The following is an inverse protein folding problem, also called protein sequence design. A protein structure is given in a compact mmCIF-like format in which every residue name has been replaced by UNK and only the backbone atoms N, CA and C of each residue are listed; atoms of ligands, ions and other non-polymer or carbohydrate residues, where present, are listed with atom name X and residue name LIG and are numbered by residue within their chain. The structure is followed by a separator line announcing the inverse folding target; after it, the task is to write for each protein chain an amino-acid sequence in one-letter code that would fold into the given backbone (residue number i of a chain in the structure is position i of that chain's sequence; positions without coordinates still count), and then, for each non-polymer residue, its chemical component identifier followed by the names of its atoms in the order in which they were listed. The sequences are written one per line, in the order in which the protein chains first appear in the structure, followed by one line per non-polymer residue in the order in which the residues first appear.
data_IF_464655616436
#
_entry.id   IF_464655616436
#
_cell.length_a   1.000
_cell.length_b   1.000
_cell.length_c   1.000
_cell.angle_alpha   90.00
_cell.angle_beta   90.00
_cell.angle_gamma   90.00
#
_symmetry.space_group_name_H-M   'P 1'
#
loop_
_entity.id
_entity.type
_entity.pdbx_description
1 polymer ?
#
# COMPACT_ATOMS: atom_id res chain seq x y z
N UNK A 1 -42.59 -60.54 5.65
CA UNK A 1 -43.44 -59.16 6.29
C UNK A 1 -42.18 -59.35 7.32
N UNK A 2 -41.98 -58.17 7.74
CA UNK A 2 -41.37 -57.26 9.04
C UNK A 2 -39.87 -57.67 9.27
N UNK A 3 -39.12 -56.52 8.97
CA UNK A 3 -38.17 -56.03 9.29
C UNK A 3 -36.98 -56.27 10.67
N UNK A 4 -35.80 -56.47 10.11
CA UNK A 4 -34.45 -56.56 11.13
C UNK A 4 -34.06 -54.70 11.28
N UNK A 5 -33.98 -54.50 12.44
CA UNK A 5 -33.38 -53.36 12.92
C UNK A 5 -31.99 -53.89 14.05
N UNK A 6 -31.33 -53.92 13.52
CA UNK A 6 -29.53 -53.96 14.39
C UNK A 6 -29.13 -52.93 14.52
N UNK A 7 -28.90 -52.45 16.01
CA UNK A 7 -28.12 -51.70 16.31
C UNK A 7 -26.97 -52.33 17.09
N UNK A 8 -25.47 -51.03 16.82
CA UNK A 8 -24.25 -50.58 17.70
C UNK A 8 -23.21 -51.23 16.87
N UNK A 9 -22.11 -50.84 16.93
CA UNK A 9 -21.54 -50.08 18.30
C UNK A 9 -20.54 -49.17 17.02
N UNK A 10 -20.33 -47.71 17.98
CA UNK A 10 -18.70 -47.21 17.47
C UNK A 10 -17.57 -47.35 17.95
N UNK A 11 -16.80 -47.32 17.00
CA UNK A 11 -15.38 -47.19 17.55
C UNK A 11 -14.76 -45.88 16.87
N UNK A 12 -14.08 -45.18 18.09
CA UNK A 12 -13.39 -44.45 17.56
C UNK A 12 -11.96 -44.64 17.58
N UNK A 13 -11.10 -44.37 16.49
CA UNK A 13 -9.53 -44.57 16.27
C UNK A 13 -9.11 -43.56 15.98
N UNK A 14 -8.48 -42.60 17.17
CA UNK A 14 -7.62 -41.47 16.33
C UNK A 14 -6.48 -41.96 15.38
N UNK A 15 -6.06 -41.31 14.12
CA UNK A 15 -5.02 -41.38 13.76
C UNK A 15 -4.80 -40.49 12.85
N UNK A 16 -3.16 -39.83 13.05
CA UNK A 16 -3.12 -38.56 12.48
C UNK A 16 -3.88 -37.82 11.45
N UNK A 17 -3.88 -36.77 10.94
CA UNK A 17 -4.08 -35.47 9.87
C UNK A 17 -2.67 -36.11 9.07
N UNK A 18 -3.13 -36.60 7.47
CA UNK A 18 -2.32 -36.91 6.68
C UNK A 18 -2.58 -35.38 6.02
N UNK A 19 -1.23 -34.77 5.55
CA UNK A 19 -0.93 -33.74 4.75
C UNK A 19 -1.77 -34.23 3.15
N UNK A 20 -2.99 -33.58 2.70
CA UNK A 20 -3.44 -34.02 1.51
C UNK A 20 -4.19 -32.14 1.32
N UNK A 21 -3.07 -31.57 0.69
CA UNK A 21 -2.89 -30.13 0.32
C UNK A 21 -2.82 -30.20 -1.42
N UNK A 22 -2.96 -31.39 -1.98
CA UNK A 22 -2.68 -31.52 -3.42
C UNK A 22 -3.77 -32.64 -4.29
N UNK A 23 -5.10 -31.76 -3.84
CA UNK A 23 -6.67 -32.01 -4.26
C UNK A 23 -7.30 -31.29 -4.97
N UNK A 24 -7.37 -29.68 -4.81
CA UNK A 24 -7.68 -28.48 -4.90
C UNK A 24 -7.33 -28.10 -6.52
N UNK A 25 -6.57 -28.62 -7.37
CA UNK A 25 -6.63 -27.93 -8.96
C UNK A 25 -7.33 -28.64 -9.73
N UNK A 26 -8.61 -28.90 -9.79
CA UNK A 26 -10.03 -29.13 -10.62
C UNK A 26 -10.73 -27.81 -10.63
N UNK A 27 -10.48 -26.95 -11.54
CA UNK A 27 -12.18 -26.44 -12.19
C UNK A 27 -12.62 -25.49 -10.98
N UNK A 28 -12.37 -24.27 -10.48
CA UNK A 28 -13.42 -23.06 -11.13
C UNK A 28 -13.09 -22.17 -12.31
N UNK A 29 -13.81 -22.56 -12.72
CA UNK A 29 -14.28 -21.75 -14.53
C UNK A 29 -14.77 -20.30 -13.82
N UNK A 30 -13.61 -19.34 -13.50
CA UNK A 30 -14.34 -18.15 -13.61
C UNK A 30 -12.65 -17.12 -13.41
N UNK A 31 -11.84 -17.77 -13.54
CA UNK A 31 -10.40 -17.04 -13.40
C UNK A 31 -10.17 -16.90 -15.11
N UNK A 32 -10.73 -15.86 -15.33
CA UNK A 32 -10.17 -15.39 -16.47
C UNK A 32 -8.46 -15.04 -16.66
N UNK A 33 -8.23 -15.95 -17.08
CA UNK A 33 -6.57 -15.94 -17.87
C UNK A 33 -6.42 -15.50 -19.10
N UNK A 34 -5.69 -14.09 -19.18
CA UNK A 34 -5.64 -13.60 -20.38
C UNK A 34 -3.68 -13.51 -20.66
N UNK A 35 -3.66 -14.17 -21.59
CA UNK A 35 -2.07 -14.69 -22.22
C UNK A 35 -1.78 -15.55 -22.02
N UNK A 36 -0.95 -16.69 -22.96
CA UNK A 36 -0.68 -18.46 -22.92
C UNK A 36 -0.95 -18.84 -21.66
N UNK A 37 -1.34 -18.75 -20.26
CA UNK A 37 -1.53 -19.49 -19.47
C UNK A 37 -0.18 -20.18 -18.69
N UNK A 38 1.14 -19.78 -19.26
CA UNK A 38 2.56 -20.24 -18.62
C UNK A 38 3.16 -19.21 -17.06
N UNK A 39 2.33 -18.91 -16.50
CA UNK A 39 2.66 -18.47 -15.60
C UNK A 39 4.15 -19.25 -14.84
N UNK A 40 5.14 -18.54 -14.23
CA UNK A 40 6.24 -19.50 -13.59
C UNK A 40 6.58 -19.06 -12.19
N UNK A 41 6.15 -19.92 -11.78
CA UNK A 41 6.48 -19.62 -9.87
C UNK A 41 7.81 -19.06 -9.57
N UNK A 42 8.02 -18.46 -9.41
CA UNK A 42 9.00 -17.92 -8.50
C UNK A 42 9.29 -18.53 -7.00
N UNK A 43 10.22 -19.15 -7.08
CA UNK A 43 10.73 -20.18 -5.98
C UNK A 43 11.73 -19.00 -5.07
N UNK A 44 11.87 -19.47 -4.24
CA UNK A 44 13.31 -18.93 -3.24
C UNK A 44 14.50 -18.81 -3.61
N UNK A 45 14.94 -17.87 -3.17
CA UNK A 45 16.33 -16.84 -4.53
C UNK A 45 15.93 -16.70 -5.74
N UNK A 46 15.10 -16.78 -6.47
CA UNK A 46 14.75 -16.84 -7.55
C UNK A 46 14.77 -17.47 -8.74
N UNK A 47 15.20 -18.87 -8.26
CA UNK A 47 15.62 -20.02 -9.42
C UNK A 47 15.30 -20.11 -10.48
N UNK A 48 13.84 -20.11 -10.59
CA UNK A 48 12.97 -19.87 -11.88
C UNK A 48 12.99 -18.61 -12.69
N UNK A 49 13.56 -17.61 -12.54
CA UNK A 49 13.86 -16.34 -13.00
C UNK A 49 15.02 -15.99 -13.34
N UNK A 50 15.18 -15.31 -14.66
CA UNK A 50 16.50 -14.75 -14.95
C UNK A 50 16.82 -13.62 -13.68
N UNK A 51 18.53 -14.12 -14.21
CA UNK A 51 19.19 -13.67 -13.06
C UNK A 51 19.47 -11.88 -12.78
N UNK A 52 19.02 -11.37 -13.85
CA UNK A 52 18.75 -10.43 -14.12
C UNK A 52 17.49 -9.57 -13.53
N UNK A 53 16.23 -10.39 -13.35
CA UNK A 53 15.21 -9.92 -12.51
C UNK A 53 15.11 -10.33 -10.70
N UNK A 54 16.08 -11.45 -10.34
CA UNK A 54 16.50 -11.59 -9.34
C UNK A 54 16.75 -10.51 -7.95
N UNK A 55 17.39 -9.29 -8.24
CA UNK A 55 17.66 -8.14 -7.20
C UNK A 55 16.51 -7.63 -6.92
N UNK A 56 15.18 -7.85 -7.72
CA UNK A 56 14.04 -7.23 -7.69
C UNK A 56 13.05 -7.85 -7.00
N UNK A 57 12.82 -9.01 -6.74
CA UNK A 57 11.98 -9.74 -5.86
C UNK A 57 11.23 -9.33 -4.87
N UNK A 58 11.81 -8.99 -4.04
CA UNK A 58 11.51 -8.76 -2.66
C UNK A 58 11.01 -7.74 -2.65
N UNK A 59 11.23 -6.17 -3.88
CA UNK A 59 10.57 -5.60 -4.28
C UNK A 59 8.67 -5.73 -4.37
N UNK A 60 8.44 -7.04 -4.68
CA UNK A 60 7.09 -6.88 -4.90
C UNK A 60 6.22 -7.73 -3.88
N UNK A 61 5.11 -7.30 -3.76
CA UNK A 61 4.17 -7.39 -2.18
C UNK A 61 2.97 -7.71 -2.53
N UNK A 62 2.24 -8.80 -1.73
CA UNK A 62 0.73 -8.94 -1.33
C UNK A 62 0.20 -8.09 -0.93
N UNK A 63 -1.08 -7.61 -1.43
CA UNK A 63 -1.58 -6.55 -0.43
C UNK A 63 -2.54 -7.62 0.07
N UNK A 64 -2.99 -7.07 1.74
CA UNK A 64 -4.53 -7.90 1.97
C UNK A 64 -5.65 -8.03 1.69
N UNK A 65 -5.70 -6.89 0.70
CA UNK A 65 -7.39 -6.85 -0.05
C UNK A 65 -7.13 -7.34 -1.62
N UNK A 66 -6.22 -9.09 -1.57
CA UNK A 66 -6.04 -9.33 -2.76
C UNK A 66 -5.49 -9.07 -4.51
N UNK A 67 -4.06 -8.17 -4.11
CA UNK A 67 -3.83 -7.66 -5.17
C UNK A 67 -2.43 -7.65 -4.71
N UNK A 68 -1.72 -6.73 -6.07
CA UNK A 68 -0.14 -7.10 -6.28
C UNK A 68 0.36 -5.37 -5.39
N UNK A 69 1.31 -5.43 -5.35
CA UNK A 69 2.09 -4.24 -5.02
C UNK A 69 3.51 -4.30 -5.05
N UNK A 70 4.31 -3.03 -5.49
CA UNK A 70 5.46 -2.93 -5.49
C UNK A 70 5.66 -1.31 -5.22
N UNK A 71 7.10 -1.84 -4.35
CA UNK A 71 8.18 -0.89 -3.68
C UNK A 71 9.09 0.45 -4.98
N UNK A 72 8.24 1.20 -4.91
CA UNK A 72 9.32 1.93 -5.64
C UNK A 72 9.93 3.34 -5.28
N UNK A 73 10.54 2.61 -3.69
CA UNK A 73 11.53 3.15 -2.65
C UNK A 73 10.93 4.44 -1.93
N UNK A 74 11.65 4.90 -0.79
CA UNK A 74 11.52 5.90 0.42
C UNK A 74 10.24 5.33 0.92
N UNK A 75 10.07 4.43 1.11
CA UNK A 75 8.50 4.03 1.73
C UNK A 75 7.23 4.27 0.60
N UNK A 76 7.40 4.78 -1.07
CA UNK A 76 6.48 4.48 -1.64
C UNK A 76 6.28 3.34 -2.22
N UNK A 77 4.99 2.95 -2.65
CA UNK A 77 4.57 1.80 -3.08
C UNK A 77 3.09 2.06 -4.00
N UNK A 78 3.24 1.14 -5.27
CA UNK A 78 2.36 1.66 -6.27
C UNK A 78 0.98 -0.12 -6.44
N UNK A 79 -0.09 0.35 -6.72
CA UNK A 79 -0.70 -0.98 -7.02
C UNK A 79 -2.27 0.09 -7.71
N UNK A 80 -3.03 -1.51 -7.66
CA UNK A 80 -4.26 -0.70 -8.92
C UNK A 80 -5.05 0.26 -7.79
N UNK A 81 -5.75 1.24 -7.70
CA UNK A 81 -6.87 2.20 -7.13
C UNK A 81 -7.85 1.63 -7.00
N UNK A 82 -8.66 0.96 -7.31
CA UNK A 82 -9.48 -0.40 -6.95
C UNK A 82 -9.51 -1.17 -6.15
N UNK A 83 -7.91 -1.70 -5.82
CA UNK A 83 -7.78 -2.64 -4.36
C UNK A 83 -7.84 -1.30 -3.37
N UNK A 84 -7.82 -0.25 -3.67
CA UNK A 84 -7.90 0.54 -1.99
C UNK A 84 -8.93 1.76 -2.03
N UNK A 85 -10.46 1.19 -3.28
CA UNK A 85 -11.45 1.98 -3.58
C UNK A 85 -11.61 2.99 -3.90
N UNK A 86 -10.76 3.52 -4.25
CA UNK A 86 -10.48 4.67 -4.97
C UNK A 86 -11.42 5.35 -6.01
N UNK A 87 -11.63 6.73 -5.71
CA UNK A 87 -12.87 7.32 -6.05
C UNK A 87 -12.52 7.49 -8.19
N UNK A 88 -13.37 7.84 -8.69
CA UNK A 88 -13.46 8.40 -9.88
C UNK A 88 -12.39 9.04 -10.62
N UNK A 89 -12.59 10.08 -9.52
CA UNK A 89 -11.33 11.23 -9.97
C UNK A 89 -10.12 10.95 -8.70
N UNK A 90 -9.33 11.77 -9.44
CA UNK A 90 -7.76 11.58 -8.36
C UNK A 90 -8.16 12.13 -7.31
N UNK A 91 -7.86 11.34 -5.93
CA UNK A 91 -8.16 12.21 -4.74
C UNK A 91 -7.06 12.08 -3.92
N UNK A 92 -6.34 12.54 -3.01
CA UNK A 92 -5.12 12.62 -2.26
C UNK A 92 -5.58 12.42 -1.12
N UNK A 93 -4.32 12.08 0.31
CA UNK A 93 -4.33 12.26 1.65
C UNK A 93 -5.42 10.78 1.77
N UNK A 94 -5.69 9.76 1.26
CA UNK A 94 -7.14 8.62 1.71
C UNK A 94 -6.25 7.98 2.53
N UNK A 95 -7.28 7.73 3.73
CA UNK A 95 -6.78 6.58 4.85
C UNK A 95 -6.79 5.43 4.41
N UNK A 96 -5.65 4.37 4.58
CA UNK A 96 -5.87 3.16 4.54
C UNK A 96 -5.45 2.08 5.76
N UNK A 97 -5.58 2.82 6.83
CA UNK A 97 -5.65 1.85 8.42
C UNK A 97 -6.12 0.50 7.92
N UNK A 98 -5.43 -0.77 8.42
CA UNK A 98 -6.14 -1.75 8.10
C UNK A 98 -4.99 -2.44 6.52
N UNK A 99 -5.00 -1.93 5.79
CA UNK A 99 -4.45 -2.60 4.08
C UNK A 99 -2.51 -2.63 5.02
N UNK A 100 -2.56 -3.95 4.86
CA UNK A 100 -0.81 -4.61 4.99
C UNK A 100 -0.38 -5.18 3.58
N UNK A 101 1.06 -4.98 3.38
CA UNK A 101 1.84 -5.72 2.66
C UNK A 101 2.51 -6.43 3.01
N UNK A 102 2.42 -7.86 2.32
CA UNK A 102 3.51 -8.68 2.74
C UNK A 102 4.63 -9.36 1.68
N UNK A 103 6.03 -8.64 1.52
CA UNK A 103 6.85 -8.67 0.89
C UNK A 103 7.55 -9.89 0.42
N UNK A 104 8.22 -10.19 -0.83
CA UNK A 104 8.74 -11.29 -0.75
C UNK A 104 7.96 -12.47 -0.79
N UNK A 105 6.75 -12.71 -0.26
CA UNK A 105 6.08 -13.41 -0.62
C UNK A 105 5.98 -14.53 -1.24
N UNK A 106 6.62 -15.50 -1.36
CA UNK A 106 6.79 -17.01 -2.03
C UNK A 106 6.05 -18.07 -1.56
N UNK A 107 5.60 -18.81 -2.82
CA UNK A 107 4.91 -20.47 -2.13
C UNK A 107 6.07 -21.22 -0.97
N UNK A 108 6.99 -20.94 -1.30
CA UNK A 108 8.45 -21.96 -0.40
C UNK A 108 8.96 -21.17 0.42
N UNK A 109 8.42 -19.66 0.57
CA UNK A 109 9.53 -18.57 1.32
C UNK A 109 8.47 -17.75 2.05
N UNK A 110 7.87 -17.63 3.60
CA UNK A 110 7.26 -16.52 4.23
C UNK A 110 7.80 -15.38 3.74
N UNK A 111 6.67 -14.23 3.65
CA UNK A 111 7.07 -12.70 3.82
C UNK A 111 8.22 -12.35 4.78
N UNK A 112 9.00 -11.52 4.06
CA UNK A 112 10.14 -11.28 5.13
C UNK A 112 9.76 -9.98 6.03
N UNK A 113 9.02 -9.06 5.53
CA UNK A 113 8.61 -7.96 6.33
C UNK A 113 6.92 -8.23 5.73
N UNK A 114 6.01 -7.37 6.76
CA UNK A 114 4.82 -7.04 6.76
C UNK A 114 4.52 -5.61 6.91
N UNK A 115 4.72 -4.50 6.12
CA UNK A 115 3.91 -2.97 6.41
C UNK A 115 3.00 -2.79 6.80
N UNK A 116 2.66 -2.33 7.16
CA UNK A 116 1.07 -1.34 7.56
C UNK A 116 0.92 0.13 5.99
N UNK A 117 0.30 0.17 5.53
CA UNK A 117 0.00 1.21 5.11
C UNK A 117 -0.42 2.69 5.91
N UNK A 118 0.34 3.71 5.52
CA UNK A 118 0.46 4.70 6.37
C UNK A 118 -0.68 6.28 5.75
N UNK A 119 -0.29 6.18 4.65
CA UNK A 119 -1.47 6.85 4.15
C UNK A 119 -1.26 6.78 2.70
N UNK A 120 -2.48 6.70 1.62
CA UNK A 120 -2.77 6.52 0.58
C UNK A 120 -2.21 8.12 -0.17
N UNK A 121 -1.54 8.42 -0.97
CA UNK A 121 -0.68 9.90 -1.00
C UNK A 121 -1.57 10.36 -2.55
N UNK A 122 -1.69 9.46 -3.29
CA UNK A 122 -2.96 9.54 -4.42
C UNK A 122 -3.50 8.25 -5.05
N UNK A 123 -4.77 8.43 -5.33
CA UNK A 123 -5.46 7.07 -6.01
C UNK A 123 -6.68 8.01 -6.90
N UNK A 124 -6.90 7.35 -7.84
CA UNK A 124 -7.58 6.83 -8.89
C UNK A 124 -8.48 5.73 -10.09
N UNK A 125 -9.49 5.62 -9.54
CA UNK A 125 -10.55 5.01 -10.48
C UNK A 125 -11.35 5.29 -11.62
N UNK A 126 -10.81 5.80 -12.65
CA UNK A 126 -11.29 6.27 -13.34
C UNK A 126 -11.61 5.27 -14.59
N UNK A 127 -12.27 5.77 -15.69
CA UNK A 127 -12.40 5.34 -17.40
C UNK A 127 -11.01 5.78 -17.86
N UNK A 128 -10.00 6.12 -17.68
CA UNK A 128 -9.05 6.52 -18.27
C UNK A 128 -7.62 5.70 -17.09
N UNK A 129 -8.12 6.23 -15.91
CA UNK A 129 -6.82 5.62 -15.25
C UNK A 129 -6.95 4.75 -14.17
N UNK A 130 -6.49 3.61 -13.50
CA UNK A 130 -6.50 2.87 -12.15
C UNK A 130 -5.12 3.02 -11.34
N UNK A 131 -5.14 3.48 -10.37
CA UNK A 131 -4.02 3.06 -9.73
C UNK A 131 -4.12 3.84 -8.33
N UNK A 132 -2.69 3.36 -7.16
CA UNK A 132 -2.52 3.91 -6.03
C UNK A 132 -1.25 4.09 -5.54
N UNK A 133 -0.83 5.66 -5.42
CA UNK A 133 0.58 5.44 -4.83
C UNK A 133 0.68 5.76 -3.34
N UNK A 134 0.97 4.87 -2.41
CA UNK A 134 0.87 4.92 -0.94
C UNK A 134 1.80 4.93 -0.20
N UNK A 135 2.17 5.24 1.01
CA UNK A 135 3.15 5.26 2.04
C UNK A 135 3.31 3.81 2.58
N UNK A 136 4.03 3.03 2.56
CA UNK A 136 4.31 1.53 4.00
C UNK A 136 5.36 1.93 5.02
N UNK A 137 5.11 1.20 6.11
CA UNK A 137 6.25 1.25 6.60
C UNK A 137 5.85 -0.32 7.83
N UNK A 138 7.03 -1.03 8.35
CA UNK A 138 8.49 -0.48 8.10
C UNK A 138 8.55 -0.69 6.41
N UNK A 139 9.80 0.05 5.79
CA UNK A 139 9.99 0.18 4.61
C UNK A 139 11.01 -0.69 3.97
N UNK A 140 10.23 -1.36 2.98
CA UNK A 140 11.25 -2.37 2.48
C UNK A 140 12.53 -2.07 1.53
N UNK A 141 13.69 -2.63 1.54
CA UNK A 141 14.98 -2.40 1.49
C UNK A 141 15.23 -2.40 -0.19
N UNK A 142 14.62 -3.51 -0.86
CA UNK A 142 14.17 -3.36 -1.98
C UNK A 142 13.35 -2.37 -2.81
N UNK A 143 13.59 -1.46 -4.36
CA UNK A 143 12.69 -1.10 -4.67
C UNK A 143 12.78 -1.44 -6.20
N UNK A 144 12.17 -0.95 -7.14
CA UNK A 144 11.95 -1.05 -8.59
C UNK A 144 11.63 0.52 -9.36
N UNK A 145 12.52 1.18 -10.27
CA UNK A 145 12.27 2.05 -10.99
C UNK A 145 11.73 2.25 -11.43
N UNK A 146 11.45 3.70 -11.49
CA UNK A 146 9.94 4.11 -12.46
C UNK A 146 10.48 4.77 -14.07
N UNK A 147 10.27 4.26 -14.71
CA UNK A 147 10.57 4.78 -16.00
C UNK A 147 9.08 6.18 -16.23
N UNK A 148 9.98 7.43 -16.13
CA UNK A 148 9.24 9.06 -16.06
C UNK A 148 9.32 9.25 -17.53
N UNK A 149 10.32 8.88 -18.51
CA UNK A 149 10.71 9.78 -19.54
C UNK A 149 9.78 9.70 -20.59
N UNK A 150 8.95 8.73 -20.72
CA UNK A 150 7.82 8.56 -21.63
C UNK A 150 6.57 7.69 -21.51
N UNK A 151 5.65 7.12 -22.33
CA UNK A 151 4.85 5.85 -22.44
C UNK A 151 5.38 5.15 -23.11
N UNK A 152 5.75 3.46 -22.63
CA UNK A 152 6.44 2.58 -23.38
C UNK A 152 5.69 2.54 -24.93
N UNK A 153 6.43 2.32 -25.88
CA UNK A 153 5.98 2.39 -27.32
C UNK A 153 5.13 0.55 -27.22
N UNK A 154 4.31 0.70 -28.18
CA UNK A 154 3.56 -0.58 -28.67
C UNK A 154 4.76 -1.69 -29.19
N UNK A 155 4.55 -2.67 -28.74
CA UNK A 155 5.21 -3.82 -29.33
C UNK A 155 6.94 -3.89 -28.20
N UNK A 156 6.49 -3.19 -27.47
CA UNK A 156 7.95 -2.74 -26.29
C UNK A 156 7.48 -4.03 -25.41
N UNK A 157 8.91 -4.91 -25.56
CA UNK A 157 8.86 -6.23 -24.54
C UNK A 157 8.61 -5.86 -23.18
N UNK A 158 8.34 -6.15 -22.41
CA UNK A 158 7.50 -5.99 -21.14
C UNK A 158 7.92 -7.49 -20.08
N UNK A 159 7.63 -7.55 -18.61
CA UNK A 159 7.46 -8.25 -17.85
C UNK A 159 6.12 -8.20 -17.09
N UNK A 160 5.88 -9.06 -15.87
CA UNK A 160 5.28 -8.68 -15.16
C UNK A 160 5.48 -10.31 -14.17
N UNK A 161 5.48 -8.97 -12.74
CA UNK A 161 5.54 -9.65 -11.82
C UNK A 161 4.11 -9.98 -10.45
N UNK A 162 3.20 -10.83 -10.35
CA UNK A 162 2.47 -10.69 -8.83
C UNK A 162 1.95 -11.61 -8.12
N UNK A 163 0.82 -11.41 -7.61
CA UNK A 163 0.39 -12.51 -6.58
C UNK A 163 -0.83 -13.02 -7.10
N UNK A 164 -0.88 -13.46 -8.42
CA UNK A 164 -2.00 -14.21 -9.43
C UNK A 164 -3.10 -15.22 -8.09
N UNK A 165 -4.65 -14.67 -7.91
CA UNK A 165 -5.80 -15.64 -6.72
C UNK A 165 -4.68 -16.00 -5.41
N UNK A 166 -3.75 -14.22 -4.95
CA UNK A 166 -3.96 -14.74 -3.94
C UNK A 166 -2.41 -15.93 -3.24
N UNK A 167 -1.62 -16.27 -4.67
CA UNK A 167 -0.73 -17.55 -4.39
C UNK A 167 0.71 -16.53 -4.17
N UNK A 168 1.62 -17.51 -3.71
CA UNK A 168 3.12 -16.64 -3.71
C UNK A 168 3.08 -16.21 -5.25
N UNK A 169 4.03 -15.03 -5.28
CA UNK A 169 4.82 -14.94 -6.41
C UNK A 169 5.11 -15.42 -7.84
N UNK A 170 4.46 -14.77 -8.83
CA UNK A 170 4.43 -16.08 -10.31
C UNK A 170 4.68 -14.42 -10.95
N UNK A 171 5.61 -15.20 -12.03
CA UNK A 171 6.06 -14.33 -13.05
C UNK A 171 5.76 -14.70 -14.73
N UNK A 172 4.92 -13.95 -15.23
CA UNK A 172 4.29 -13.72 -16.68
C UNK A 172 5.26 -13.94 -17.67
N UNK A 173 6.35 -14.27 -17.63
CA UNK A 173 7.66 -14.36 -18.66
C UNK A 173 7.47 -13.25 -19.12
N UNK A 174 8.01 -12.81 -20.72
CA UNK A 174 8.13 -11.74 -21.39
C UNK A 174 7.02 -11.49 -22.13
N UNK A 175 6.41 -10.16 -22.58
CA UNK A 175 5.08 -10.27 -22.81
C UNK A 175 5.29 -8.56 -23.66
N UNK A 176 4.58 -8.53 -24.52
CA UNK A 176 4.49 -6.99 -25.22
C UNK A 176 3.54 -5.91 -24.47
N UNK A 177 3.68 -5.10 -24.92
CA UNK A 177 2.95 -3.59 -24.85
C UNK A 177 2.09 -3.72 -26.26
N UNK A 178 0.77 -4.04 -26.29
CA UNK A 178 -0.45 -3.54 -27.24
C UNK A 178 -1.26 -2.59 -27.39
N UNK A 179 -1.07 -2.04 -28.70
CA UNK A 179 -1.76 -0.57 -29.08
C UNK A 179 -3.32 -0.59 -28.26
N UNK A 180 -3.21 0.72 -27.79
CA UNK A 180 -4.58 1.55 -26.65
C UNK A 180 -5.89 1.17 -27.48
N UNK A 181 -5.49 1.45 -29.11
CA UNK A 181 -6.72 1.46 -29.93
C UNK A 181 -7.47 -0.19 -29.39
N UNK A 182 -6.66 -1.26 -29.12
CA UNK A 182 -7.17 -2.52 -28.92
C UNK A 182 -8.31 -1.84 -27.43
N UNK A 183 -7.94 -0.99 -26.58
CA UNK A 183 -8.93 -0.51 -26.06
C UNK A 183 -10.61 -0.45 -26.21
N UNK A 184 -10.50 -0.17 -27.48
CA UNK A 184 -12.11 0.44 -28.04
C UNK A 184 -13.00 -1.14 -27.85
N UNK A 185 -12.67 -2.29 -27.98
CA UNK A 185 -12.74 -3.74 -28.22
C UNK A 185 -13.28 -3.71 -26.78
N UNK A 186 -12.97 -3.06 -25.61
CA UNK A 186 -13.14 -3.35 -24.33
C UNK A 186 -14.05 -2.57 -23.77
N UNK A 187 -14.38 -1.38 -24.36
CA UNK A 187 -15.68 -0.40 -24.34
C UNK A 187 -15.12 1.08 -24.44
N UNK A 188 -16.22 1.53 -25.71
CA UNK A 188 -15.93 2.75 -25.71
C UNK A 188 -16.67 3.26 -26.29
N UNK A 189 -17.12 4.57 -25.80
CA UNK A 189 -17.62 5.53 -25.90
C UNK A 189 -16.53 6.91 -26.23
N UNK A 190 -15.18 6.73 -26.62
CA UNK A 190 -14.11 7.54 -27.16
C UNK A 190 -13.60 8.10 -25.71
N UNK A 191 -13.53 8.27 -24.58
CA UNK A 191 -13.31 8.63 -23.52
C UNK A 191 -12.17 7.32 -22.11
N UNK A 192 -12.64 6.22 -22.86
CA UNK A 192 -12.20 4.87 -21.94
C UNK A 192 -10.55 4.85 -22.65
N UNK A 193 -9.69 5.05 -21.69
CA UNK A 193 -8.43 4.52 -21.66
C UNK A 193 -7.46 5.45 -21.77
N UNK A 194 -7.71 6.54 -22.03
CA UNK A 194 -6.85 7.93 -22.22
C UNK A 194 -5.25 7.76 -21.24
N UNK A 195 -5.59 7.28 -20.56
CA UNK A 195 -4.14 6.57 -19.68
C UNK A 195 -3.87 5.65 -19.44
N UNK A 196 -4.05 4.47 -20.19
CA UNK A 196 -3.80 3.20 -20.20
C UNK A 196 -3.40 2.72 -21.67
N UNK A 197 -2.64 1.29 -21.48
CA UNK A 197 -2.28 0.87 -22.66
C UNK A 197 -2.66 -0.79 -22.68
N UNK A 198 -2.96 -1.61 -23.45
CA UNK A 198 -3.02 -2.74 -24.02
C UNK A 198 -1.57 -4.19 -23.73
N UNK A 199 -2.05 -4.74 -23.01
CA UNK A 199 -0.82 -5.87 -23.21
C UNK A 199 -1.08 -7.21 -23.04
N UNK A 200 -0.13 -8.04 -23.45
CA UNK A 200 -0.60 -9.82 -23.54
C UNK A 200 0.42 -10.82 -21.97
N UNK A 201 0.70 -9.58 -21.19
CA UNK A 201 1.37 -10.39 -20.04
C UNK A 201 -0.04 -11.09 -18.98
N UNK A 202 0.46 -12.44 -19.03
CA UNK A 202 -0.14 -13.56 -17.99
C UNK A 202 -1.05 -12.83 -16.59
N UNK A 203 -2.80 -12.48 -17.01
CA UNK A 203 -2.99 -11.81 -15.48
C UNK A 203 -3.90 -13.12 -15.06
N UNK A 204 -4.38 -13.01 -13.91
CA UNK A 204 -5.78 -13.45 -13.07
C UNK A 204 -5.91 -12.66 -11.44
N UNK A 205 -7.37 -12.36 -11.34
CA UNK A 205 -7.68 -11.53 -10.21
C UNK A 205 -6.46 -12.23 -8.78
N UNK A 206 -6.12 -10.76 -8.88
CA UNK A 206 -5.07 -10.50 -7.80
C UNK A 206 -3.90 -10.37 -8.31
N UNK A 207 -3.82 -9.96 -9.47
CA UNK A 207 -2.91 -9.28 -10.53
C UNK A 207 -2.97 -7.87 -10.36
N UNK A 208 -4.27 -7.76 -10.07
CA UNK A 208 -4.11 -5.93 -9.64
C UNK A 208 -2.88 -5.18 -9.21
N UNK A 209 -2.84 -4.25 -9.61
CA UNK A 209 -1.64 -3.69 -9.12
C UNK A 209 -0.25 -4.45 -9.59
N UNK A 210 -0.01 -4.93 -10.27
CA UNK A 210 1.33 -5.68 -10.59
C UNK A 210 1.57 -4.45 -11.52
N UNK A 211 3.44 -4.34 -10.99
CA UNK A 211 4.65 -3.85 -12.15
C UNK A 211 4.42 -4.02 -13.23
N UNK A 212 4.26 -3.81 -14.58
CA UNK A 212 4.91 -4.12 -15.67
C UNK A 212 6.45 -3.57 -15.77
N UNK A 213 7.14 -4.29 -15.73
CA UNK A 213 8.56 -3.83 -15.80
C UNK A 213 9.16 -3.85 -17.52
N UNK A 214 9.78 -2.83 -18.15
CA UNK A 214 10.69 -3.06 -19.31
C UNK A 214 11.42 -4.03 -19.03
N UNK A 215 11.57 -5.11 -20.27
CA UNK A 215 12.29 -6.19 -20.37
C UNK A 215 14.01 -5.81 -20.90
N UNK A 216 14.28 -4.50 -20.87
CA UNK A 216 15.81 -4.27 -21.36
C UNK A 216 15.87 -3.40 -19.80
N UNK A 217 15.32 -1.91 -19.15
CA UNK A 217 15.86 -1.15 -18.11
C UNK A 217 15.52 -1.86 -16.89
N UNK A 218 14.72 -2.74 -16.90
CA UNK A 218 13.83 -3.35 -15.64
C UNK A 218 12.86 -2.11 -14.70
N UNK A 219 12.52 -0.98 -14.97
CA UNK A 219 11.83 -0.09 -14.95
C UNK A 219 10.12 0.03 -15.46
N UNK A 220 9.68 0.59 -14.28
CA UNK A 220 8.00 0.08 -14.05
C UNK A 220 7.56 0.94 -15.53
N UNK A 221 6.78 0.56 -16.24
CA UNK A 221 6.29 1.63 -17.32
C UNK A 221 4.65 1.46 -17.45
N UNK A 222 4.13 0.45 -16.69
CA UNK A 222 2.53 0.65 -16.19
C UNK A 222 2.55 0.10 -14.96
N UNK A 223 0.75 -0.04 -14.37
CA UNK A 223 0.50 -0.51 -13.48
C UNK A 223 -0.65 -1.46 -14.19
N UNK A 224 -0.66 -2.38 -13.69
CA UNK A 224 -1.84 -3.49 -14.25
C UNK A 224 -3.25 -3.40 -13.51
N UNK A 225 -4.20 -3.42 -14.01
CA UNK A 225 -5.72 -2.91 -13.79
C UNK A 225 -5.96 -4.38 -13.95
N UNK A 226 -6.57 -5.10 -15.06
CA UNK A 226 -7.20 -6.05 -15.57
C UNK A 226 -7.52 -6.68 -16.46
N UNK A 227 -8.39 -7.16 -16.90
CA UNK A 227 -8.79 -7.73 -18.66
C UNK A 227 -9.66 -8.05 -19.18
N UNK A 228 -9.99 -7.90 -20.37
CA UNK A 228 -11.32 -8.41 -21.22
C UNK A 228 -10.64 -9.51 -22.37
N UNK A 229 -10.91 -10.27 -22.61
CA UNK A 229 -10.44 -11.04 -23.26
C UNK A 229 -10.24 -10.71 -24.80
N UNK A 230 -9.46 -10.44 -25.38
CA UNK A 230 -7.79 -11.46 -25.50
C UNK A 230 -7.26 -10.42 -24.80
N UNK A 231 -7.14 -9.24 -24.09
CA UNK A 231 -6.12 -8.45 -23.75
C UNK A 231 -6.48 -7.97 -22.14
N UNK A 232 -5.30 -7.77 -21.81
CA UNK A 232 -4.99 -7.29 -20.24
C UNK A 232 -5.05 -5.43 -20.88
N UNK A 233 -4.91 -4.43 -19.57
CA UNK A 233 -4.97 -3.27 -19.27
C UNK A 233 -3.98 -2.72 -18.59
N UNK A 234 -3.35 -1.74 -18.53
CA UNK A 234 -2.90 -1.02 -17.40
C UNK A 234 -2.71 0.23 -17.53
N UNK A 235 -2.45 1.17 -16.40
CA UNK A 235 -2.13 2.49 -16.48
C UNK A 235 -1.00 2.53 -16.83
N UNK A 236 -0.59 3.92 -17.73
CA UNK A 236 0.58 4.17 -17.83
C UNK A 236 1.19 4.57 -16.43
N UNK A 237 2.73 4.82 -16.13
CA UNK A 237 3.30 5.01 -14.96
C UNK A 237 3.66 6.55 -15.07
N UNK A 238 3.41 7.01 -16.25
CA UNK A 238 3.54 8.59 -16.35
C UNK A 238 2.36 9.79 -16.87
N UNK A 239 0.74 9.06 -16.79
CA UNK A 239 -0.38 9.32 -16.34
C UNK A 239 -0.12 9.29 -14.91
N UNK A 240 -0.03 9.05 -14.00
CA UNK A 240 -0.01 9.03 -12.90
C UNK A 240 1.05 10.12 -11.84
N UNK A 241 0.50 10.53 -10.97
CA UNK A 241 1.16 11.36 -10.03
C UNK A 241 2.76 11.38 -9.48
N UNK A 242 3.53 9.60 -9.92
CA UNK A 242 4.72 9.43 -9.57
C UNK A 242 5.61 10.33 -10.02
N UNK A 243 6.00 11.18 -11.00
CA UNK A 243 6.69 12.29 -10.87
C UNK A 243 6.97 13.32 -9.86
N UNK A 244 5.24 13.83 -9.58
CA UNK A 244 5.07 14.58 -8.50
C UNK A 244 5.52 13.83 -6.90
N UNK A 245 5.42 12.60 -6.61
CA UNK A 245 5.19 12.25 -5.78
C UNK A 245 6.95 11.40 -5.15
N UNK A 246 7.35 11.65 -5.94
CA UNK A 246 9.09 10.53 -6.24
C UNK A 246 9.86 12.01 -6.37
N UNK A 247 9.47 12.91 -6.23
CA UNK A 247 10.65 13.85 -6.36
C UNK A 247 11.15 14.31 -5.03
N UNK A 248 12.76 14.29 -4.49
CA UNK A 248 13.06 14.20 -3.34
C UNK A 248 12.18 15.51 -2.54
N UNK A 249 11.69 16.83 -2.81
CA UNK A 249 11.35 17.87 -2.37
C UNK A 249 9.45 17.27 -1.96
N UNK A 250 8.89 16.49 -2.17
CA UNK A 250 8.48 16.22 -1.79
C UNK A 250 7.99 15.71 -0.61
N UNK A 251 7.17 16.06 0.46
CA UNK A 251 7.10 15.74 1.78
C UNK A 251 5.61 15.64 2.33
N UNK A 252 4.77 14.66 2.78
CA UNK A 252 3.78 14.43 4.09
C UNK A 252 3.93 15.26 4.94
N UNK A 253 3.15 16.27 5.46
CA UNK A 253 3.18 16.88 7.10
C UNK A 253 2.79 15.80 8.10
N UNK A 254 3.25 16.25 9.15
CA UNK A 254 3.31 14.84 10.43
C UNK A 254 1.57 15.09 10.84
N UNK A 255 1.38 14.07 11.42
CA UNK A 255 0.25 13.90 12.24
C UNK A 255 0.51 14.04 13.50
N UNK A 256 -0.24 15.06 14.60
CA UNK A 256 0.01 15.59 15.66
C UNK A 256 -1.35 15.24 16.34
N UNK A 257 -1.45 14.68 17.62
CA UNK A 257 -2.94 14.57 18.60
C UNK A 257 -2.52 14.63 19.91
N UNK A 258 -3.57 15.22 20.70
CA UNK A 258 -3.65 15.20 22.63
C UNK A 258 -3.99 14.01 23.02
N UNK A 259 -2.87 13.50 23.58
CA UNK A 259 -3.08 11.97 24.44
C UNK A 259 -3.85 12.10 25.66
N UNK A 260 -4.00 11.65 26.29
CA UNK A 260 -4.43 11.97 27.75
C UNK A 260 -3.19 11.46 28.08
N UNK A 261 -2.46 11.62 29.73
CA UNK A 261 -3.78 12.59 30.77
C UNK A 261 -3.76 13.84 30.45
N UNK A 262 -3.53 14.75 29.41
CA UNK A 262 -3.96 15.53 28.50
C UNK A 262 -4.74 16.55 29.26
N UNK A 263 -5.54 17.52 30.12
CA UNK A 263 -6.57 17.95 31.10
C UNK A 263 -7.33 18.56 29.57
N UNK A 264 -8.63 18.12 29.72
CA UNK A 264 -9.98 19.29 29.37
C UNK A 264 -10.77 19.94 29.95
N UNK A 265 -10.97 21.25 30.08
CA UNK A 265 -11.83 22.13 30.70
C UNK A 265 -10.62 22.58 32.09
N UNK A 266 -11.64 22.95 33.28
CA UNK A 266 -10.57 23.31 34.39
C UNK A 266 -9.27 22.42 34.62
N UNK A 267 -8.21 22.91 34.44
CA UNK A 267 -7.15 22.30 35.31
C UNK A 267 -6.39 23.36 36.33
N UNK A 268 -5.52 22.48 37.21
CA UNK A 268 -4.69 23.34 38.47
C UNK A 268 -3.59 22.26 38.81
N UNK A 269 -2.43 23.16 39.25
CA UNK A 269 -1.23 22.77 39.97
C UNK A 269 -0.20 21.88 38.49
N UNK A 270 0.26 20.74 38.68
CA UNK A 270 1.34 20.20 38.00
C UNK A 270 0.33 19.31 36.63
N UNK A 271 0.06 19.60 35.54
CA UNK A 271 -0.30 19.62 34.11
C UNK A 271 0.56 19.16 33.83
N UNK A 272 0.15 17.81 32.70
CA UNK A 272 1.11 17.44 31.69
C UNK A 272 0.27 17.35 30.68
N UNK A 273 1.04 18.12 29.31
CA UNK A 273 0.34 17.89 28.00
C UNK A 273 1.41 16.80 27.14
N UNK A 274 0.73 16.09 26.62
CA UNK A 274 1.00 14.41 25.82
C UNK A 274 0.42 14.34 24.83
N UNK A 275 1.35 14.50 23.67
CA UNK A 275 0.94 13.89 22.03
C UNK A 275 1.44 12.57 21.81
N UNK A 276 0.56 11.96 20.70
CA UNK A 276 1.32 11.16 19.98
C UNK A 276 1.31 11.93 18.77
N UNK A 277 2.66 11.78 18.44
CA UNK A 277 2.98 12.65 16.99
C UNK A 277 3.81 11.08 15.94
N UNK A 278 3.53 11.16 14.87
CA UNK A 278 3.85 10.26 13.90
C UNK A 278 4.26 10.62 12.39
N UNK A 279 5.07 10.71 11.83
CA UNK A 279 5.31 11.24 10.17
C UNK A 279 4.70 10.01 9.37
N UNK A 280 3.89 10.00 8.43
CA UNK A 280 3.17 8.92 7.38
C UNK A 280 4.63 8.52 6.45
N UNK A 281 5.99 9.68 5.43
CA UNK A 281 6.44 9.37 4.69
C UNK A 281 7.61 9.55 5.78
N UNK A 282 7.77 9.45 6.72
CA UNK A 282 9.40 9.50 7.29
C UNK A 282 9.51 9.38 9.09
N UNK A 283 10.06 10.47 10.13
CA UNK A 283 10.12 10.73 11.15
C UNK A 283 10.19 12.19 11.69
N UNK A 284 9.50 11.93 13.17
CA UNK A 284 9.62 13.75 13.68
C UNK A 284 10.68 13.95 14.34
N UNK A 285 11.25 15.15 13.94
CA UNK A 285 12.21 15.85 14.42
C UNK A 285 11.98 16.53 15.76
N UNK A 286 10.85 17.06 16.19
CA UNK A 286 10.46 17.84 17.20
C UNK A 286 8.73 18.28 17.14
N UNK A 287 8.89 18.21 18.96
CA UNK A 287 7.40 18.49 19.20
C UNK A 287 7.68 20.03 19.36
N UNK A 288 7.27 20.56 19.55
CA UNK A 288 7.75 22.15 20.00
C UNK A 288 5.78 22.94 20.95
N UNK A 289 5.80 22.61 21.89
CA UNK A 289 4.48 23.30 22.70
C UNK A 289 4.31 24.86 23.10
N UNK A 290 3.58 25.74 22.66
CA UNK A 290 3.23 26.70 23.56
C UNK A 290 2.06 26.42 24.40
N UNK A 291 2.81 26.83 25.53
CA UNK A 291 2.51 26.59 26.82
C UNK A 291 1.28 27.80 27.21
N UNK A 292 0.58 28.02 28.15
CA UNK A 292 -0.31 29.08 28.86
C UNK A 292 0.57 29.66 29.49
N UNK A 293 -0.06 31.02 28.81
CA UNK A 293 1.34 32.38 28.90
C UNK A 293 2.14 32.76 28.05
N UNK A 294 2.38 32.03 27.11
CA UNK A 294 2.58 32.45 25.48
C UNK A 294 4.69 31.44 25.91
N UNK A 295 4.89 30.66 26.78
CA UNK A 295 5.87 29.98 26.72
C UNK A 295 6.01 28.88 25.93
N UNK A 296 7.57 28.46 25.32
CA UNK A 296 7.25 27.47 24.21
C UNK A 296 8.34 26.42 24.95
N UNK A 297 8.23 25.39 24.78
CA UNK A 297 8.57 23.95 25.11
C UNK A 297 9.28 23.19 23.83
N UNK A 298 10.78 22.59 23.71
CA UNK A 298 11.17 21.46 22.50
C UNK A 298 10.69 20.42 23.19
N UNK A 299 10.27 19.42 22.11
CA UNK A 299 10.92 17.74 22.72
C UNK A 299 11.05 17.33 21.71
N UNK A 300 12.88 17.00 21.19
CA UNK A 300 13.21 16.35 20.74
C UNK A 300 13.17 15.05 20.08
N UNK A 301 12.85 14.07 21.34
CA UNK A 301 12.53 12.82 21.63
C UNK A 301 11.56 12.26 22.11
N UNK A 302 10.56 11.24 22.15
CA UNK A 302 9.80 10.82 22.38
C UNK A 302 10.56 10.36 23.96
N UNK A 303 8.92 10.17 25.01
CA UNK A 303 7.85 10.86 25.21
C UNK A 303 7.47 12.19 24.45
N UNK A 304 6.87 12.04 23.80
CA UNK A 304 6.12 13.46 23.17
C UNK A 304 5.28 14.19 24.40
N UNK A 305 6.02 15.15 25.81
CA UNK A 305 5.61 15.63 26.79
C UNK A 305 5.90 16.55 27.47
N UNK A 306 5.42 17.56 27.98
CA UNK A 306 5.81 18.77 28.73
C UNK A 306 4.95 18.77 29.93
N UNK A 307 6.00 18.97 31.31
CA UNK A 307 4.90 19.76 32.37
C UNK A 307 4.78 20.92 32.53
N UNK A 308 3.91 21.23 32.96
CA UNK A 308 3.31 22.69 33.17
C UNK A 308 2.90 23.22 34.33
N UNK A 309 3.60 24.20 35.39
CA UNK A 309 3.17 24.58 36.51
C UNK A 309 1.67 25.12 36.34
N UNK A 310 0.62 25.29 36.51
CA UNK A 310 -0.36 26.38 36.71
C UNK A 310 -0.03 27.52 37.39
N UNK A 311 0.49 27.70 38.42
CA UNK A 311 0.44 28.45 38.90
C UNK A 311 1.48 30.05 38.25
N UNK A 312 2.11 29.27 37.01
CA UNK A 312 2.85 30.65 36.25
C UNK A 312 2.50 30.99 35.09
N UNK A 313 0.98 30.98 35.26
CA UNK A 313 0.09 31.43 34.56
C UNK A 313 -1.33 32.51 35.45
N UNK A 314 -1.58 33.21 34.86
CA UNK A 314 -2.92 33.96 35.39
C UNK A 314 -4.27 33.02 35.48
N UNK A 315 -5.32 33.10 36.16
CA UNK A 315 -6.88 32.51 35.52
C UNK A 315 -7.39 32.96 34.75
N UNK A 316 -7.88 31.60 33.94
CA UNK A 316 -8.21 32.40 32.50
C UNK A 316 -8.09 31.15 31.57
N UNK A 317 -8.89 30.86 30.35
CA UNK A 317 -8.83 30.49 29.16
C UNK A 317 -7.73 30.69 28.16
N UNK A 318 -7.24 29.27 28.07
CA UNK A 318 -5.96 29.31 27.11
C UNK A 318 -6.12 28.21 26.50
N UNK A 319 -5.40 28.14 25.17
CA UNK A 319 -4.92 27.13 24.19
C UNK A 319 -3.36 26.97 24.15
N UNK A 320 -3.45 25.57 24.44
CA UNK A 320 -2.02 25.18 23.81
C UNK A 320 -2.21 24.41 22.61
N UNK A 321 -0.83 24.21 22.38
CA UNK A 321 -0.45 24.39 20.83
C UNK A 321 0.40 23.37 20.58
N UNK A 322 0.46 21.92 19.95
CA UNK A 322 1.19 21.22 20.07
C UNK A 322 1.71 21.10 18.57
N UNK A 323 3.12 21.72 17.87
CA UNK A 323 3.36 21.77 16.53
C UNK A 323 3.98 20.42 16.18
N UNK A 324 3.99 19.77 15.73
CA UNK A 324 5.10 19.08 15.71
C UNK A 324 5.67 18.87 13.97
N UNK A 325 6.86 18.75 14.28
CA UNK A 325 7.92 18.99 13.19
C UNK A 325 8.47 17.68 12.29
N UNK A 326 8.49 17.49 11.38
CA UNK A 326 9.25 15.93 10.49
C UNK A 326 10.69 16.70 10.47
N UNK A 327 11.56 15.45 9.88
CA UNK A 327 12.90 15.65 9.52
C UNK A 327 13.33 16.49 8.34
N UNK A 328 12.36 16.57 7.44
CA UNK A 328 12.43 17.49 6.16
C UNK A 328 11.82 19.01 6.04
N UNK A 329 11.18 18.89 7.55
CA UNK A 329 10.63 20.56 7.61
C UNK A 329 9.27 20.72 7.68
N UNK A 330 8.61 19.83 7.20
CA UNK A 330 6.84 19.70 7.29
C UNK A 330 6.32 19.90 8.91
N UNK A 331 5.00 20.96 9.03
CA UNK A 331 4.33 20.89 10.24
C UNK A 331 3.30 20.51 10.27
N UNK A 332 2.82 19.90 11.27
CA UNK A 332 1.37 20.16 11.67
C UNK A 332 1.05 20.53 13.37
N UNK A 333 -0.40 20.67 13.28
CA UNK A 333 -0.36 20.94 15.27
C UNK A 333 -1.54 20.35 15.19
N UNK A 334 -1.84 20.58 16.72
CA UNK A 334 -2.84 19.74 17.48
C UNK A 334 -3.16 21.00 18.35
N UNK A 335 -4.17 21.35 18.94
CA UNK A 335 -4.54 22.08 19.82
C UNK A 335 -5.74 21.53 21.02
N UNK A 336 -5.39 21.99 22.35
CA UNK A 336 -6.33 21.54 23.37
C UNK A 336 -6.36 23.39 23.74
N UNK A 337 -7.51 23.69 24.24
CA UNK A 337 -8.08 24.78 25.29
C UNK A 337 -8.14 24.41 26.70
N UNK A 338 -8.03 24.90 27.21
CA UNK A 338 -8.27 24.63 29.15
C UNK A 338 -8.34 25.65 29.88
N UNK A 339 -9.42 25.91 30.98
CA UNK A 339 -9.32 26.70 31.62
C UNK A 339 -7.84 26.73 32.83
N UNK A 340 -7.15 27.75 33.79
CA UNK A 340 -6.29 27.51 34.83
C UNK A 340 -7.50 28.41 35.80
N UNK A 341 -7.48 27.75 36.98
CA UNK A 341 -7.73 28.26 38.08
C UNK A 341 -7.72 27.82 39.39
N UNK A 342 -6.30 28.81 40.23
CA UNK A 342 -5.58 28.50 41.01
C UNK A 342 -6.03 29.06 41.73
N UNK A 343 -7.41 29.55 42.37
CA UNK A 343 -7.84 29.86 43.60
C UNK A 343 -9.48 28.82 43.73
#
# INVERSE_FOLDING_TARGET
MRRLALLLPLILACSAPADDDDAAAAASESGVVVGDRDFVRVMQGGATVPERYRPLLDAFGKLSSYCTVTHVGNGIAIAAGHCFNAPRTRANDLPCAGYTVDWGYRRDEPAYLRSACRIVLAAEYSVSRDYAVFVVDPVPPVKVAVDLAGRAADGRRITMFGHPLNRGLEWSRTCTVEPSSNLLAIGSDGTWGAGMFTHQCDSERGSSGSALLDDETLAIVGIHNGGVQPWNYATHVVDTPLAELLDPSFNVPPVVTFTPPTPVGTARGAITFAVDASDPDGHIAKVTFTLPGGASAVVEEPPWEVRFDSTTAADGAYTVVATATDARGAESRAQRSLRIQNL
#
